data_IF_364759187880
#
_entry.id   IF_364759187880
#
_cell.length_a   1.000
_cell.length_b   1.000
_cell.length_c   1.000
_cell.angle_alpha   90.00
_cell.angle_beta   90.00
_cell.angle_gamma   90.00
#
_symmetry.space_group_name_H-M   'P 1'
#
loop_
_entity.id
_entity.type
_entity.pdbx_description
1 polymer ?
#
# COMPACT_ATOMS: atom_id res chain seq x y z
N UNK A 1 3.35 20.19 -7.78
CA UNK A 1 4.47 19.43 -7.00
C UNK A 1 3.32 18.29 -6.38
N UNK A 2 3.82 16.86 -6.45
CA UNK A 2 2.74 15.95 -5.63
C UNK A 2 3.46 15.79 -4.68
N UNK A 3 2.56 16.29 -3.43
CA UNK A 3 2.56 16.09 -2.12
C UNK A 3 3.81 14.70 -1.49
N UNK A 4 3.84 13.52 -2.68
CA UNK A 4 4.15 12.28 -1.93
C UNK A 4 4.85 12.05 -3.27
N UNK A 5 6.37 10.97 -2.87
CA UNK A 5 7.35 10.39 -3.38
C UNK A 5 6.83 9.18 -4.25
N UNK A 6 6.58 8.63 -5.21
CA UNK A 6 6.13 7.99 -6.51
C UNK A 6 5.65 6.35 -5.41
N UNK A 7 6.18 6.06 -4.87
CA UNK A 7 5.77 4.73 -4.01
C UNK A 7 4.73 4.72 -2.90
N UNK A 8 4.72 6.24 -2.27
CA UNK A 8 3.67 6.35 -1.13
C UNK A 8 2.33 6.59 -1.95
N UNK A 9 2.55 7.38 -2.96
CA UNK A 9 1.38 7.99 -3.69
C UNK A 9 0.12 6.59 -4.38
N UNK A 10 1.51 5.63 -4.65
CA UNK A 10 0.83 4.35 -5.63
C UNK A 10 0.05 3.36 -4.29
N UNK A 11 0.89 3.57 -2.82
CA UNK A 11 0.38 3.10 -1.95
C UNK A 11 -0.99 3.62 -1.31
N UNK A 12 -1.00 4.89 -1.47
CA UNK A 12 -2.27 5.71 -0.85
C UNK A 12 -3.47 5.26 -2.17
N UNK A 13 -3.37 5.43 -3.37
CA UNK A 13 -3.89 5.13 -4.41
C UNK A 13 -4.57 3.44 -4.41
N UNK A 14 -3.44 2.78 -4.09
CA UNK A 14 -3.65 1.04 -3.83
C UNK A 14 -4.73 1.30 -2.90
N UNK A 15 -4.67 2.08 -1.57
CA UNK A 15 -5.45 2.01 -0.15
C UNK A 15 -7.28 2.61 -1.00
N UNK A 16 -6.61 3.59 -0.76
CA UNK A 16 -7.71 4.53 -1.64
C UNK A 16 -9.01 3.19 -2.87
N UNK A 17 -8.22 2.64 -3.29
CA UNK A 17 -8.99 1.71 -4.51
C UNK A 17 -9.53 0.20 -3.68
N UNK A 18 -8.64 0.12 -2.31
CA UNK A 18 -8.99 -1.49 -1.74
C UNK A 18 -10.07 -0.94 -1.10
N UNK A 19 -10.40 0.12 0.08
CA UNK A 19 -11.06 0.62 0.84
C UNK A 19 -12.58 1.22 0.24
N UNK A 20 -12.29 2.08 -1.62
CA UNK A 20 -13.34 2.11 -1.76
C UNK A 20 -14.14 0.76 -3.20
N UNK A 21 -15.82 1.07 -3.61
CA UNK A 21 -16.11 -0.52 -3.95
C UNK A 21 -15.95 0.52 -5.65
N UNK A 22 -16.06 1.70 -5.17
CA UNK A 22 -15.83 2.62 -6.27
C UNK A 22 -15.30 3.69 -6.56
N UNK A 23 -14.22 4.30 -7.86
CA UNK A 23 -13.63 5.41 -7.49
C UNK A 23 -13.57 6.13 -8.75
N UNK A 24 -14.01 7.11 -8.76
CA UNK A 24 -13.19 8.26 -10.02
C UNK A 24 -12.22 9.03 -10.36
N UNK A 25 -11.76 9.02 -11.65
CA UNK A 25 -10.96 10.17 -12.07
C UNK A 25 -10.61 11.16 -10.88
N UNK A 26 -11.40 12.03 -10.78
CA UNK A 26 -11.11 13.06 -9.70
C UNK A 26 -11.22 13.41 -8.71
N UNK A 27 -12.04 11.89 -7.85
CA UNK A 27 -11.26 11.57 -6.61
C UNK A 27 -9.84 11.28 -6.41
N UNK A 28 -9.24 10.60 -6.96
CA UNK A 28 -8.28 10.36 -7.28
C UNK A 28 -7.40 11.62 -7.53
N UNK A 29 -7.61 12.30 -8.43
CA UNK A 29 -6.85 13.18 -8.78
C UNK A 29 -6.94 14.65 -7.12
N UNK A 30 -7.68 14.52 -6.77
CA UNK A 30 -8.05 15.78 -5.67
C UNK A 30 -7.45 14.58 -4.15
N UNK A 31 -7.32 13.47 -3.98
CA UNK A 31 -6.73 13.02 -2.90
C UNK A 31 -5.69 13.24 -3.03
N UNK A 32 -4.58 13.07 -3.99
CA UNK A 32 -3.70 12.33 -4.09
C UNK A 32 -2.68 13.89 -5.16
N UNK A 33 -2.96 14.78 -5.48
CA UNK A 33 -2.74 16.44 -6.10
C UNK A 33 -1.85 15.96 -6.97
N UNK A 34 -2.29 15.14 -7.80
CA UNK A 34 -1.43 14.36 -9.04
C UNK A 34 -2.18 14.71 -10.35
N UNK A 35 -1.87 14.57 -11.54
CA UNK A 35 -2.24 15.13 -12.85
C UNK A 35 -3.04 13.44 -13.35
N UNK A 36 -4.42 12.73 -14.10
CA UNK A 36 -4.53 12.09 -14.67
C UNK A 36 -3.79 11.30 -15.20
N UNK A 37 -2.24 11.67 -15.77
CA UNK A 37 -2.03 10.75 -16.76
C UNK A 37 -0.76 10.38 -15.99
N UNK A 38 -0.57 10.78 -14.24
CA UNK A 38 0.02 9.75 -13.31
C UNK A 38 -0.54 9.40 -12.58
N UNK A 39 -1.99 9.06 -12.41
CA UNK A 39 -2.90 8.29 -11.91
C UNK A 39 -2.75 7.51 -12.99
N UNK A 40 -2.81 6.99 -14.19
CA UNK A 40 -3.35 6.38 -14.81
C UNK A 40 -2.05 5.22 -14.92
N UNK A 41 -0.46 5.55 -14.94
CA UNK A 41 0.25 4.92 -14.34
C UNK A 41 0.71 4.25 -13.73
N UNK A 42 0.50 4.72 -12.53
CA UNK A 42 -0.02 4.43 -11.26
C UNK A 42 -0.81 3.11 -10.87
N UNK A 43 -1.91 3.46 -11.65
CA UNK A 43 -2.74 2.45 -11.68
C UNK A 43 -2.38 1.05 -12.61
N UNK A 44 -1.79 1.35 -13.85
CA UNK A 44 -0.82 0.77 -14.78
C UNK A 44 0.05 0.01 -13.86
N UNK A 45 1.09 0.44 -13.46
CA UNK A 45 2.04 -0.45 -12.40
C UNK A 45 1.30 -1.44 -10.75
N UNK A 46 0.38 -0.49 -10.24
CA UNK A 46 -0.45 -1.94 -9.35
C UNK A 46 -1.24 -2.67 -9.96
N UNK A 47 -1.47 -2.63 -11.36
CA UNK A 47 -2.12 -3.90 -12.41
C UNK A 47 -1.34 -4.59 -12.22
N UNK A 48 0.19 -4.14 -13.21
CA UNK A 48 1.30 -5.26 -13.31
C UNK A 48 1.99 -5.26 -12.15
N UNK A 49 1.74 -4.92 -10.98
CA UNK A 49 2.51 -5.48 -9.24
C UNK A 49 1.16 -6.51 -9.03
N UNK A 50 0.44 -7.23 -9.96
CA UNK A 50 -0.85 -7.44 -9.60
C UNK A 50 -1.79 -7.71 -8.39
N UNK A 51 -1.70 -6.37 -8.15
CA UNK A 51 -2.33 -6.18 -7.12
C UNK A 51 -3.72 -5.16 -6.72
N UNK A 52 -4.14 -5.07 -8.16
CA UNK A 52 -5.46 -4.37 -8.37
C UNK A 52 -5.95 -5.06 -9.98
N UNK A 53 -7.17 -4.86 -9.70
CA UNK A 53 -8.39 -5.81 -11.62
C UNK A 53 -9.06 -4.47 -11.34
N UNK A 54 -9.08 -3.50 -12.16
CA UNK A 54 -10.17 -2.47 -12.80
C UNK A 54 -11.09 -2.49 -13.67
N UNK A 55 -12.03 -2.34 -13.22
CA UNK A 55 -13.31 -2.13 -14.57
C UNK A 55 -13.51 -0.79 -14.64
N UNK A 56 -13.21 -0.09 -16.11
CA UNK A 56 -14.36 1.39 -16.01
C UNK A 56 -15.58 1.31 -16.57
N UNK A 57 -16.13 2.09 -15.73
CA UNK A 57 -17.53 2.08 -16.47
C UNK A 57 -17.77 4.00 -17.40
N UNK A 58 -17.33 3.75 -18.37
CA UNK A 58 -17.58 5.20 -19.34
C UNK A 58 -18.73 5.41 -19.46
N UNK A 59 -19.98 5.27 -19.08
CA UNK A 59 -21.13 5.56 -18.87
C UNK A 59 -21.26 6.92 -17.26
N UNK A 60 -21.16 5.97 -15.93
CA UNK A 60 -20.85 6.67 -14.77
C UNK A 60 -19.40 7.42 -14.27
N UNK A 61 -18.31 6.84 -15.20
CA UNK A 61 -16.70 7.65 -15.59
C UNK A 61 -16.35 7.38 -13.72
N UNK A 62 -16.31 5.78 -13.51
CA UNK A 62 -16.01 5.26 -12.45
C UNK A 62 -14.95 3.57 -12.61
N UNK A 63 -14.47 3.82 -12.42
CA UNK A 63 -13.52 2.49 -11.32
C UNK A 63 -14.04 1.73 -10.57
N UNK A 64 -14.52 0.33 -10.51
CA UNK A 64 -15.01 -0.28 -9.66
C UNK A 64 -14.04 -1.58 -9.91
N UNK A 65 -13.57 -1.68 -8.75
CA UNK A 65 -12.55 -2.73 -8.12
C UNK A 65 -12.95 -4.17 -8.67
N UNK A 66 -12.74 -5.51 -9.26
CA UNK A 66 -13.35 -6.36 -9.86
C UNK A 66 -12.90 -7.84 -8.93
N UNK A 67 -12.69 -7.40 -7.53
CA UNK A 67 -11.78 -8.13 -6.57
C UNK A 67 -10.69 -9.09 -7.38
N UNK A 68 -9.80 -9.97 -5.80
CA UNK A 68 -8.82 -11.07 -6.44
C UNK A 68 -7.63 -10.09 -7.03
N UNK A 69 -6.45 -10.92 -6.82
CA UNK A 69 -5.02 -10.81 -6.81
C UNK A 69 -5.16 -10.88 -8.43
N UNK A 70 -3.58 -9.92 -8.85
CA UNK A 70 -3.32 -10.25 -10.09
C UNK A 70 -2.24 -11.25 -10.34
N UNK A 71 -1.81 -11.75 -11.54
CA UNK A 71 -0.40 -12.07 -11.62
C UNK A 71 0.83 -11.03 -11.50
N UNK A 72 1.99 -10.82 -11.48
CA UNK A 72 2.78 -10.09 -11.77
C UNK A 72 3.56 -10.00 -12.58
N UNK A 73 3.34 -8.86 -13.24
CA UNK A 73 3.56 -8.49 -15.26
C UNK A 73 4.74 -7.96 -15.52
N UNK A 74 6.11 -8.53 -14.80
CA UNK A 74 7.08 -8.21 -15.69
C UNK A 74 8.53 -9.34 -16.12
N UNK A 75 9.17 -9.26 -16.78
CA UNK A 75 10.19 -9.65 -16.95
C UNK A 75 11.05 -9.73 -15.83
N UNK A 76 11.37 -10.82 -14.90
CA UNK A 76 12.33 -11.43 -13.76
C UNK A 76 13.83 -10.85 -14.32
N UNK A 77 14.51 -10.83 -13.03
CA UNK A 77 15.83 -9.64 -13.22
C UNK A 77 15.91 -8.46 -13.83
N UNK A 78 14.93 -7.74 -14.17
CA UNK A 78 14.39 -6.14 -14.49
C UNK A 78 14.97 -5.17 -13.16
N UNK A 79 15.11 -4.11 -13.08
CA UNK A 79 14.71 -3.20 -12.65
C UNK A 79 12.98 -3.17 -12.16
N UNK A 80 12.36 -2.98 -13.07
CA UNK A 80 11.09 -2.76 -13.52
C UNK A 80 10.56 -4.03 -12.84
N UNK A 81 11.08 -5.25 -12.49
CA UNK A 81 10.01 -6.30 -11.52
C UNK A 81 11.17 -6.20 -10.56
N UNK A 82 11.95 -5.71 -10.21
CA UNK A 82 12.21 -5.78 -8.77
C UNK A 82 11.37 -4.59 -8.16
N UNK A 83 10.86 -3.28 -8.51
CA UNK A 83 10.40 -2.47 -8.29
C UNK A 83 9.04 -2.58 -8.07
N UNK A 84 8.38 -3.68 -9.03
CA UNK A 84 7.10 -3.94 -9.04
C UNK A 84 6.52 -5.43 -7.65
N UNK A 85 8.02 -6.22 -7.70
CA UNK A 85 8.26 -7.27 -6.33
C UNK A 85 7.81 -5.95 -4.85
N UNK A 86 8.39 -4.71 -5.02
CA UNK A 86 8.76 -3.94 -3.97
C UNK A 86 7.20 -3.69 -3.76
N UNK A 87 6.61 -3.01 -4.47
CA UNK A 87 5.09 -2.49 -4.47
C UNK A 87 3.98 -3.31 -4.11
N UNK A 88 4.56 -5.14 -4.34
CA UNK A 88 3.23 -5.83 -4.20
C UNK A 88 3.58 -6.23 -2.74
N UNK A 89 4.82 -6.45 -2.21
CA UNK A 89 5.12 -7.01 -0.79
C UNK A 89 4.82 -5.77 0.25
N UNK A 90 5.35 -4.13 -0.20
CA UNK A 90 4.18 -3.25 0.63
C UNK A 90 3.12 -3.26 0.83
N UNK A 91 2.49 -3.31 -0.16
CA UNK A 91 0.72 -3.01 -0.27
C UNK A 91 0.40 -4.47 0.19
N UNK A 92 0.72 -5.67 0.43
CA UNK A 92 0.33 -6.85 1.36
C UNK A 92 1.05 -6.60 2.67
N UNK A 93 1.92 -6.13 2.69
CA UNK A 93 2.22 -5.83 4.37
C UNK A 93 1.08 -4.55 5.12
N UNK A 94 1.18 -3.70 4.09
CA UNK A 94 0.09 -2.28 3.95
C UNK A 94 -0.93 -3.09 4.63
N UNK A 95 -1.77 -3.98 4.42
CA UNK A 95 -3.14 -4.09 4.59
C UNK A 95 -3.36 -5.46 5.87
N UNK A 96 -1.96 -5.83 6.14
CA UNK A 96 -2.04 -6.46 7.23
C UNK A 96 -1.61 -5.76 8.42
N UNK A 97 -0.74 -4.30 8.26
CA UNK A 97 -0.89 -3.31 9.20
C UNK A 97 -1.71 -2.67 9.52
N UNK A 98 -2.91 -2.17 8.50
CA UNK A 98 -4.40 -1.94 8.38
C UNK A 98 -5.32 -2.88 9.18
N UNK A 99 -5.50 -3.83 8.91
CA UNK A 99 -6.07 -4.85 9.92
C UNK A 99 -5.91 -4.88 11.21
N UNK A 100 -4.59 -5.35 11.50
CA UNK A 100 -3.77 -5.37 13.49
C UNK A 100 -4.35 -4.07 13.77
N UNK A 101 -4.18 -2.55 12.85
CA UNK A 101 -4.65 -1.61 13.71
C UNK A 101 -5.96 -1.33 13.46
N UNK A 102 -6.98 -1.97 12.76
CA UNK A 102 -8.41 -1.72 13.11
C UNK A 102 -9.05 -2.47 14.32
N UNK A 103 -8.62 -3.46 14.15
CA UNK A 103 -9.39 -4.17 15.24
C UNK A 103 -8.78 -4.44 16.41
N UNK A 104 -7.68 -3.39 17.00
CA UNK A 104 -7.09 -3.59 18.13
C UNK A 104 -6.42 -4.87 18.16
N UNK A 105 -6.09 -5.67 17.46
CA UNK A 105 -4.73 -6.73 17.81
C UNK A 105 -3.21 -6.16 17.91
N UNK A 106 -2.74 -5.11 17.67
CA UNK A 106 -2.52 -4.10 17.82
C UNK A 106 -1.08 -4.30 19.11
N UNK A 107 -1.56 -5.14 20.25
CA UNK A 107 -0.74 -5.49 21.30
C UNK A 107 -0.21 -6.70 20.96
N UNK A 108 -0.49 -7.20 20.54
CA UNK A 108 -0.15 -8.97 20.26
C UNK A 108 0.28 -9.14 18.46
N UNK A 109 0.73 -8.18 17.89
CA UNK A 109 0.99 -8.29 16.36
C UNK A 109 2.09 -7.95 16.34
N UNK A 110 3.03 -9.77 15.79
CA UNK A 110 4.39 -9.71 15.89
C UNK A 110 4.48 -9.16 14.64
N UNK A 111 5.00 -8.12 13.72
CA UNK A 111 5.37 -7.55 12.89
C UNK A 111 6.37 -8.03 11.88
N UNK A 112 7.40 -8.63 13.15
CA UNK A 112 8.53 -9.42 12.13
C UNK A 112 8.06 -10.66 11.85
N UNK A 113 7.44 -11.51 12.56
CA UNK A 113 7.36 -12.67 12.49
C UNK A 113 6.17 -12.86 11.20
N UNK A 114 5.24 -11.77 11.31
CA UNK A 114 3.88 -12.22 10.21
C UNK A 114 4.99 -11.73 8.99
N UNK A 115 5.91 -10.73 8.71
CA UNK A 115 6.29 -9.99 7.47
C UNK A 115 6.97 -11.05 7.26
N UNK A 116 7.65 -12.05 7.92
CA UNK A 116 8.84 -13.81 7.54
C UNK A 116 7.90 -14.80 7.44
N UNK A 117 6.70 -14.39 7.41
CA UNK A 117 6.02 -15.84 7.01
C UNK A 117 5.46 -15.62 5.63
N UNK A 118 4.52 -14.20 5.23
CA UNK A 118 4.55 -13.83 4.44
C UNK A 118 5.16 -13.33 2.59
N UNK A 119 6.83 -12.91 3.09
CA UNK A 119 8.13 -13.04 2.38
C UNK A 119 9.02 -13.73 3.09
N UNK A 120 9.55 -15.14 3.05
CA UNK A 120 10.25 -15.54 3.68
C UNK A 120 11.57 -15.43 3.11
N UNK A 121 11.50 -15.34 1.62
CA UNK A 121 12.90 -15.03 0.86
C UNK A 121 13.60 -13.79 1.23
N UNK A 122 12.59 -12.70 1.87
CA UNK A 122 13.26 -11.06 1.89
C UNK A 122 14.25 -10.55 3.28
N UNK A 123 15.67 -10.27 2.83
CA UNK A 123 16.63 -10.04 3.71
C UNK A 123 16.24 -9.04 5.12
N UNK A 124 16.46 -9.13 5.68
CA UNK A 124 16.08 -8.25 6.63
C UNK A 124 16.48 -6.94 7.20
N UNK A 125 17.43 -6.81 5.70
CA UNK A 125 17.58 -5.00 5.43
C UNK A 125 16.59 -4.55 4.60
N UNK A 126 15.88 -5.74 3.98
CA UNK A 126 14.83 -4.94 2.85
C UNK A 126 13.93 -5.33 3.87
N UNK A 127 13.30 -5.88 4.47
CA UNK A 127 12.40 -5.65 5.85
C UNK A 127 12.58 -4.41 5.97
N UNK A 128 13.58 -3.80 6.70
CA UNK A 128 13.91 -2.38 7.68
C UNK A 128 13.36 -1.44 6.72
N UNK A 129 13.29 -1.22 5.32
CA UNK A 129 13.68 -0.35 4.51
C UNK A 129 12.13 -0.71 3.52
N UNK A 130 11.42 -1.19 4.01
CA UNK A 130 9.53 -1.33 3.93
C UNK A 130 9.37 -0.58 4.73
N UNK A 131 9.60 -1.23 6.44
CA UNK A 131 8.88 -0.68 7.37
C UNK A 131 9.56 0.82 7.09
N UNK A 132 10.69 1.24 7.04
CA UNK A 132 10.97 3.05 6.72
C UNK A 132 9.28 3.37 6.14
N UNK A 133 9.84 2.34 5.05
CA UNK A 133 8.06 3.57 3.80
C UNK A 133 6.66 3.37 4.66
N UNK A 134 6.83 2.36 5.12
CA UNK A 134 5.24 2.24 5.45
C UNK A 134 5.23 3.48 6.72
N UNK A 135 6.52 3.37 7.33
CA UNK A 135 6.11 4.61 8.44
C UNK A 135 6.26 5.91 8.07
N UNK A 136 6.24 6.06 7.01
CA UNK A 136 6.41 7.44 6.01
C UNK A 136 4.79 7.43 5.56
N UNK A 137 4.05 6.19 5.82
CA UNK A 137 2.55 6.24 5.63
C UNK A 137 1.99 6.51 6.83
N UNK A 138 2.54 6.82 7.68
CA UNK A 138 1.42 6.62 9.25
C UNK A 138 1.84 5.56 10.02
N UNK A 139 2.49 4.80 9.71
CA UNK A 139 2.29 3.06 10.18
C UNK A 139 3.71 3.55 11.50
N UNK A 140 3.39 3.02 12.74
CA UNK A 140 4.42 3.54 13.67
C UNK A 140 4.65 1.74 14.30
N UNK A 141 5.77 1.59 13.39
CA UNK A 141 6.50 -0.02 13.93
C UNK A 141 7.24 0.24 14.72
N UNK A 142 7.39 -0.22 15.50
CA UNK A 142 8.65 -0.28 16.69
C UNK A 142 9.08 -1.63 17.39
N UNK A 143 10.36 -1.35 17.87
CA UNK A 143 10.82 -2.75 18.42
C UNK A 143 10.28 -2.35 20.10
N UNK A 144 9.88 -3.90 20.67
CA UNK A 144 8.79 -3.77 21.87
C UNK A 144 9.78 -4.23 22.05
N UNK A 145 10.47 -4.29 23.65
CA UNK A 145 11.76 -4.45 24.53
C UNK A 145 10.91 -5.99 25.04
N UNK A 146 9.57 -5.38 25.69
CA UNK A 146 8.59 -6.40 26.87
C UNK A 146 8.47 -7.78 26.18
N UNK A 147 8.07 -7.51 24.53
CA UNK A 147 7.53 -8.89 24.04
C UNK A 147 8.50 -9.33 23.03
N UNK A 148 9.91 -8.59 22.98
CA UNK A 148 11.01 -8.77 22.01
C UNK A 148 10.39 -8.70 20.74
N UNK A 149 9.84 -8.17 20.48
CA UNK A 149 9.15 -8.37 18.58
C UNK A 149 8.96 -6.49 18.16
N UNK A 150 8.26 -6.76 17.01
CA UNK A 150 8.17 -5.38 16.58
C UNK A 150 6.47 -5.50 16.79
N UNK A 151 5.94 -4.34 17.19
CA UNK A 151 4.94 -4.34 17.55
C UNK A 151 4.42 -2.55 16.48
N UNK A 152 2.79 -2.84 16.21
CA UNK A 152 2.35 -1.19 16.16
C UNK A 152 1.65 -0.68 16.52
N UNK A 153 1.76 0.65 17.08
CA UNK A 153 1.16 1.41 18.23
C UNK A 153 -0.27 2.05 17.77
N UNK A 154 -0.21 2.17 16.41
CA UNK A 154 -1.83 2.75 16.23
C UNK A 154 -1.51 3.31 14.83
N UNK A 155 -2.39 3.20 13.75
CA UNK A 155 -2.74 4.25 12.94
C UNK A 155 -2.89 5.36 13.36
N UNK A 156 -2.79 6.27 12.91
CA UNK A 156 -2.82 7.78 13.36
C UNK A 156 -2.93 8.21 11.16
N UNK A 157 -4.23 8.13 11.01
CA UNK A 157 -4.69 8.85 10.05
C UNK A 157 -4.25 10.07 9.84
N UNK A 158 -2.98 10.58 9.28
CA UNK A 158 -1.99 11.79 9.21
C UNK A 158 -3.16 12.62 8.90
N UNK A 159 -4.25 12.25 8.11
CA UNK A 159 -5.11 13.32 7.03
C UNK A 159 -6.39 13.49 7.44
N UNK A 160 -7.11 12.85 8.82
CA UNK A 160 -7.94 13.19 9.34
C UNK A 160 -7.99 14.49 9.99
N UNK A 161 -6.83 15.03 10.25
CA UNK A 161 -7.24 16.39 10.62
C UNK A 161 -6.67 18.34 9.65
N UNK A 162 -7.19 18.01 8.54
CA UNK A 162 -7.77 18.66 7.31
C UNK A 162 -9.37 18.78 7.41
N UNK A 163 -10.19 18.45 8.58
CA UNK A 163 -11.57 19.28 8.14
C UNK A 163 -11.70 20.83 8.50
N UNK A 164 -12.34 21.27 6.63
CA UNK A 164 -12.83 22.16 6.26
C UNK A 164 -12.52 23.34 6.28
#
# INVERSE_FOLDING_TARGET
>A
MSKYGKVHRQLYLYELIHTSQEVTMEEMIKKLGVCQKTIQRDITDLTDAGLIKLRYDRKDNVYSSEGGSGILVAKKGTSRYLYLQKLRRLAIFLEELSDATYYSYSDNFNCKKRYRELFPEVSERTRFRDYRTLSGMGFSIRWDAFDKCHSIDKYYDIHENEEF
#
